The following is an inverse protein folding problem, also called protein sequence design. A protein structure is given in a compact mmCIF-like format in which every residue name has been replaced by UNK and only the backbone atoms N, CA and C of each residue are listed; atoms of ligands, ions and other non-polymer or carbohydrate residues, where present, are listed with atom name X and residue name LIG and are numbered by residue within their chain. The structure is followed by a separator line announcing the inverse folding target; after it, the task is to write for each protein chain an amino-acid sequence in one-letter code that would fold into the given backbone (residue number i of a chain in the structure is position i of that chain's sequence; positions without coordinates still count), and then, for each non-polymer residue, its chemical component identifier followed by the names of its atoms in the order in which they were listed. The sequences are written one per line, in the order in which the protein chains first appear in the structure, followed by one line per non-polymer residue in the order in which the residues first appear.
data_IF_029384168881
#
_entry.id   IF_029384168881
#
_cell.length_a   1.000
_cell.length_b   1.000
_cell.length_c   1.000
_cell.angle_alpha   90.00
_cell.angle_beta   90.00
_cell.angle_gamma   90.00
#
_symmetry.space_group_name_H-M   'P 1'
#
loop_
_entity.id
_entity.type
_entity.pdbx_description
1 polymer ?
#
# COMPACT_ATOMS: atom_id res chain seq x y z
N UNK A 1 -2.07 -26.10 3.06
CA UNK A 1 -1.83 -27.26 2.42
C UNK A 1 -0.90 -27.45 1.26
N UNK A 2 -0.81 -28.30 1.20
CA UNK A 2 0.61 -29.06 0.29
C UNK A 2 -0.28 -29.44 -1.16
N UNK A 3 -0.61 -28.39 -2.02
CA UNK A 3 -1.23 -29.25 -2.98
C UNK A 3 -1.23 -27.92 -4.06
N UNK A 4 -1.58 -28.79 -5.82
CA UNK A 4 -1.17 -27.46 -6.66
C UNK A 4 -2.63 -27.07 -6.61
N UNK A 5 -2.57 -25.59 -7.07
CA UNK A 5 -3.73 -24.96 -6.60
C UNK A 5 -4.66 -24.99 -7.94
N UNK A 6 -6.41 -24.96 -7.80
CA UNK A 6 -7.20 -25.30 -8.60
C UNK A 6 -8.03 -23.88 -8.41
N UNK A 7 -8.49 -23.32 -9.68
CA UNK A 7 -9.63 -22.46 -10.04
C UNK A 7 -10.56 -22.46 -9.30
N UNK A 8 -11.22 -23.96 -8.73
CA UNK A 8 -12.36 -23.80 -8.29
C UNK A 8 -12.25 -24.67 -6.86
N UNK A 9 -10.91 -24.02 -6.19
CA UNK A 9 -11.06 -23.63 -5.00
C UNK A 9 -12.16 -22.84 -4.27
N UNK A 10 -12.97 -23.01 -3.05
CA UNK A 10 -13.53 -22.33 -2.70
C UNK A 10 -12.46 -21.47 -1.16
N UNK A 11 -11.99 -22.63 -0.65
CA UNK A 11 -11.09 -22.39 0.59
C UNK A 11 -10.03 -23.02 0.76
N UNK A 12 -9.13 -22.31 1.77
CA UNK A 12 -8.13 -23.32 2.32
C UNK A 12 -7.88 -24.85 2.90
N UNK A 13 -7.14 -25.52 2.82
CA UNK A 13 -7.19 -26.53 3.26
C UNK A 13 -6.73 -26.99 5.37
N UNK A 14 -5.93 -25.58 5.46
CA UNK A 14 -5.81 -25.36 6.79
C UNK A 14 -5.15 -24.25 6.86
N UNK A 15 -6.25 -23.47 7.00
CA UNK A 15 -6.69 -21.89 7.33
C UNK A 15 -5.47 -21.75 8.88
N UNK A 16 -5.28 -21.24 9.43
CA UNK A 16 -4.54 -21.25 10.63
C UNK A 16 -4.40 -19.50 11.10
N UNK A 17 -4.21 -18.54 9.86
CA UNK A 17 -4.80 -17.03 10.34
C UNK A 17 -4.86 -16.62 9.34
N UNK A 18 -5.83 -14.88 9.44
CA UNK A 18 -6.19 -14.39 8.89
C UNK A 18 -5.45 -13.20 9.13
N UNK A 19 -5.13 -12.19 7.81
CA UNK A 19 -4.78 -10.42 7.87
C UNK A 19 -6.27 -9.92 7.44
N UNK A 20 -6.34 -8.89 8.17
CA UNK A 20 -7.83 -8.26 7.62
C UNK A 20 -7.47 -6.91 6.09
N UNK A 21 -6.22 -6.57 6.94
CA UNK A 21 -5.38 -5.31 5.86
C UNK A 21 -3.90 -5.95 5.11
N UNK A 22 -4.17 -5.85 4.16
CA UNK A 22 -3.43 -6.31 3.22
C UNK A 22 -3.34 -4.66 2.55
N UNK A 23 -2.08 -4.08 1.63
CA UNK A 23 -1.22 -3.38 0.65
C UNK A 23 -0.81 -4.26 -0.02
N UNK A 24 -1.11 -3.01 -1.52
CA UNK A 24 -0.39 -3.64 -2.50
C UNK A 24 -1.50 -2.59 -4.24
N UNK A 25 -1.38 -2.91 -4.92
CA UNK A 25 -1.62 -2.23 -5.95
C UNK A 25 -1.87 -3.04 -7.51
N UNK A 26 -2.25 -2.73 -8.64
CA UNK A 26 -2.15 -3.11 -9.96
C UNK A 26 -0.42 -2.90 -10.18
N UNK A 27 -0.03 -3.64 -10.69
CA UNK A 27 1.42 -3.17 -11.70
C UNK A 27 0.73 -4.12 -13.35
N UNK A 28 1.03 -2.64 -13.92
CA UNK A 28 0.47 -2.86 -15.55
C UNK A 28 -0.95 -3.59 -15.45
N UNK A 29 -1.01 -4.42 -16.25
CA UNK A 29 -2.65 -4.68 -16.80
C UNK A 29 -3.11 -5.82 -16.23
N UNK A 30 -2.25 -6.90 -15.94
CA UNK A 30 -2.70 -8.35 -15.61
C UNK A 30 -1.87 -8.79 -14.23
N UNK A 31 -0.95 -7.90 -13.29
CA UNK A 31 -0.26 -8.58 -12.17
C UNK A 31 -1.13 -7.59 -11.09
N UNK A 32 -1.42 -8.45 -9.94
CA UNK A 32 -1.68 -7.87 -8.70
C UNK A 32 -0.63 -7.60 -7.91
N UNK A 33 0.15 -6.72 -7.25
CA UNK A 33 1.20 -6.99 -6.42
C UNK A 33 0.55 -6.71 -4.62
N UNK A 34 0.66 -7.93 -4.11
CA UNK A 34 0.04 -7.76 -2.78
C UNK A 34 1.17 -8.09 -1.54
N UNK A 35 1.43 -7.24 -0.42
CA UNK A 35 2.22 -6.67 0.63
C UNK A 35 1.18 -7.16 1.74
N UNK A 36 1.66 -7.69 2.88
CA UNK A 36 1.59 -8.57 4.19
C UNK A 36 2.30 -8.40 5.49
N UNK A 37 2.51 -8.14 6.48
CA UNK A 37 2.97 -8.37 7.61
C UNK A 37 2.50 -9.08 8.87
N UNK A 38 3.70 -9.66 9.26
CA UNK A 38 3.20 -10.17 10.38
C UNK A 38 4.21 -9.84 11.57
N UNK A 39 3.68 -8.84 12.47
CA UNK A 39 4.67 -8.96 13.70
C UNK A 39 4.40 -9.41 15.07
N UNK A 40 3.41 -10.38 14.60
CA UNK A 40 2.94 -11.00 15.96
C UNK A 40 4.71 -12.04 16.75
N UNK A 41 4.21 -12.55 17.82
CA UNK A 41 5.47 -13.53 19.08
C UNK A 41 4.95 -15.07 18.09
N UNK A 42 4.11 -15.18 17.44
CA UNK A 42 4.08 -17.05 16.61
C UNK A 42 4.96 -17.25 15.68
N UNK A 43 5.16 -18.39 16.11
CA UNK A 43 6.04 -19.10 15.30
C UNK A 43 5.02 -20.24 14.37
N UNK A 44 6.14 -20.20 12.93
CA UNK A 44 4.94 -21.10 12.08
C UNK A 44 5.18 -21.37 10.70
N UNK A 45 4.71 -22.11 10.07
CA UNK A 45 5.42 -22.39 8.72
C UNK A 45 4.32 -21.94 7.49
N UNK A 46 4.14 -21.48 6.68
CA UNK A 46 2.82 -21.41 5.45
C UNK A 46 3.40 -22.22 4.36
N UNK A 47 2.38 -22.92 4.19
CA UNK A 47 2.75 -23.75 2.89
C UNK A 47 1.61 -23.11 1.91
N UNK A 48 0.48 -22.61 1.78
CA UNK A 48 -0.48 -21.81 1.44
C UNK A 48 -0.82 -20.65 2.15
N UNK A 49 -1.23 -19.68 1.02
CA UNK A 49 -1.61 -18.36 0.99
C UNK A 49 -3.10 -18.17 0.34
N UNK A 50 -4.36 -17.60 0.47
CA UNK A 50 -4.69 -17.03 -0.10
C UNK A 50 -5.27 -15.58 -0.11
N UNK A 51 -6.48 -15.16 -1.27
CA UNK A 51 -6.50 -13.84 -0.76
C UNK A 51 -8.33 -13.98 -1.31
N UNK A 52 -8.61 -12.84 0.33
CA UNK A 52 -10.51 -13.24 -0.09
C UNK A 52 -10.93 -12.22 -0.13
N UNK A 53 -11.72 -11.97 -0.73
CA UNK A 53 -13.03 -10.74 -1.07
C UNK A 53 -13.65 -10.22 0.87
N UNK A 54 -13.61 -8.94 0.60
CA UNK A 54 -14.20 -7.88 1.88
C UNK A 54 -15.37 -9.20 2.22
N UNK A 55 -16.54 -10.11 1.41
CA UNK A 55 -17.33 -11.17 1.41
C UNK A 55 -16.61 -12.37 1.58
N UNK A 56 -15.70 -12.91 2.05
CA UNK A 56 -14.83 -14.11 2.30
C UNK A 56 -15.06 -15.03 1.28
N UNK A 57 -14.88 -14.42 -0.09
CA UNK A 57 -14.85 -15.28 -1.07
C UNK A 57 -13.38 -15.45 -1.47
N UNK A 58 -12.74 -16.59 -1.86
CA UNK A 58 -11.45 -16.87 -2.14
C UNK A 58 -11.25 -16.98 -3.32
N UNK A 59 -10.51 -15.86 -3.88
CA UNK A 59 -10.67 -15.24 -5.56
C UNK A 59 -9.21 -15.70 -5.83
N UNK A 60 -8.43 -15.65 -5.21
CA UNK A 60 -6.58 -16.00 -5.38
C UNK A 60 -6.30 -17.17 -4.67
N UNK A 61 -4.96 -18.17 -5.10
CA UNK A 61 -4.62 -19.26 -4.19
C UNK A 61 -3.32 -19.35 -4.23
N UNK A 62 -2.52 -19.35 -3.37
CA UNK A 62 -0.64 -19.80 -3.99
C UNK A 62 -0.33 -21.00 -2.55
N UNK A 63 0.29 -21.83 -3.35
CA UNK A 63 0.67 -23.63 -2.78
C UNK A 63 2.09 -24.29 -3.32
N UNK A 64 2.21 -24.44 -1.81
CA UNK A 64 3.26 -25.04 -2.07
C UNK A 64 3.68 -26.27 -1.46
N UNK A 65 4.73 -27.78 -2.13
CA UNK A 65 4.94 -28.70 -1.08
C UNK A 65 6.22 -28.32 0.10
N UNK A 66 6.69 -27.14 -0.37
CA UNK A 66 8.19 -26.13 -0.01
C UNK A 66 7.70 -25.22 0.99
N UNK A 67 7.96 -24.89 1.84
CA UNK A 67 7.26 -23.70 2.69
C UNK A 67 7.59 -22.34 1.97
N UNK A 68 6.60 -21.80 1.41
CA UNK A 68 6.68 -20.47 1.33
C UNK A 68 7.25 -19.18 2.23
N UNK A 69 6.66 -19.62 3.34
CA UNK A 69 7.26 -18.59 4.89
C UNK A 69 7.60 -19.27 5.86
N UNK A 70 8.56 -18.99 6.64
CA UNK A 70 9.01 -19.75 8.24
C UNK A 70 9.50 -18.02 9.04
N UNK A 71 8.32 -18.49 10.02
CA UNK A 71 8.08 -17.23 10.76
C UNK A 71 8.99 -17.76 12.11
N UNK A 72 9.80 -17.43 13.08
CA UNK A 72 10.39 -17.58 14.58
C UNK A 72 9.34 -16.29 15.51
N UNK A 73 9.43 -16.61 16.23
CA UNK A 73 8.37 -15.62 17.53
C UNK A 73 9.42 -14.56 17.49
N UNK A 74 10.53 -14.37 17.72
CA UNK A 74 11.59 -12.99 17.13
C UNK A 74 11.73 -12.60 16.40
N UNK A 75 11.09 -13.09 15.11
CA UNK A 75 11.11 -12.36 13.62
C UNK A 75 9.85 -12.05 13.05
N UNK A 76 9.91 -10.57 12.19
CA UNK A 76 9.03 -10.06 11.70
C UNK A 76 8.88 -11.27 10.32
N UNK A 77 7.38 -11.21 9.77
CA UNK A 77 7.16 -11.69 8.53
C UNK A 77 6.79 -10.79 7.14
N UNK A 78 7.64 -10.34 6.54
CA UNK A 78 6.75 -9.54 5.23
C UNK A 78 6.93 -10.36 4.32
N UNK A 79 5.46 -10.18 4.01
CA UNK A 79 5.20 -11.10 2.51
C UNK A 79 5.03 -10.23 1.41
N UNK A 80 5.33 -10.56 0.28
CA UNK A 80 5.22 -9.76 -1.03
C UNK A 80 5.07 -11.12 -2.07
N UNK A 81 4.04 -10.84 -3.08
CA UNK A 81 3.53 -11.82 -4.00
C UNK A 81 3.01 -10.92 -4.82
N UNK A 82 3.74 -11.37 -6.05
CA UNK A 82 3.22 -10.62 -7.43
C UNK A 82 2.43 -12.04 -8.11
N UNK A 83 1.01 -11.48 -8.03
CA UNK A 83 -0.46 -12.95 -8.93
C UNK A 83 -0.24 -12.14 -10.14
N UNK A 84 -0.42 -13.06 -11.27
CA UNK A 84 -0.87 -12.80 -12.69
C UNK A 84 -2.50 -12.68 -12.56
N UNK A 85 -3.14 -12.08 -12.83
CA UNK A 85 -4.56 -11.98 -12.70
C UNK A 85 -4.82 -12.54 -14.38
N UNK A 86 -5.82 -13.49 -14.30
CA UNK A 86 -6.75 -13.97 -15.61
C UNK A 86 -8.00 -13.64 -16.15
N UNK A 87 -8.35 -12.97 -17.01
CA UNK A 87 -10.04 -13.01 -17.07
C UNK A 87 -10.28 -11.57 -16.77
N UNK A 88 -9.55 -10.97 -15.76
CA UNK A 88 -9.98 -9.26 -15.65
C UNK A 88 -8.91 -8.48 -15.82
N UNK A 89 -8.48 -7.32 -15.35
CA UNK A 89 -7.82 -6.81 -15.39
C UNK A 89 -7.56 -6.46 -13.77
N UNK A 90 -5.82 -6.18 -13.40
CA UNK A 90 -5.65 -6.24 -11.96
C UNK A 90 -6.15 -4.41 -11.42
N UNK A 91 -6.34 -3.83 -12.33
CA UNK A 91 -7.12 -2.31 -11.92
C UNK A 91 -8.13 -2.32 -11.58
N UNK A 92 -9.11 -3.25 -11.47
CA UNK A 92 -10.61 -3.58 -11.40
C UNK A 92 -10.45 -3.85 -9.84
N UNK A 93 -9.47 -4.40 -9.22
CA UNK A 93 -8.74 -4.80 -7.71
C UNK A 93 -8.59 -3.80 -6.94
N UNK A 94 -9.33 -3.26 -5.94
CA UNK A 94 -9.40 -2.35 -4.98
C UNK A 94 -8.73 -2.85 -3.71
N UNK A 95 -7.53 -2.84 -3.44
CA UNK A 95 -7.20 -3.40 -1.86
C UNK A 95 -6.48 -2.23 -1.41
N UNK A 96 -6.87 -2.67 0.02
CA UNK A 96 -7.04 -1.52 1.43
C UNK A 96 -5.79 -0.68 1.54
N UNK A 97 -5.63 0.51 1.61
CA UNK A 97 -4.68 1.32 2.03
C UNK A 97 -3.74 1.46 3.04
N UNK A 98 -3.53 -0.02 3.05
CA UNK A 98 -2.25 0.06 4.54
C UNK A 98 -1.49 -0.18 4.36
N UNK A 99 -0.53 0.98 4.71
CA UNK A 99 1.03 1.13 4.72
C UNK A 99 1.77 0.78 5.81
N UNK A 100 1.73 -1.17 5.36
CA UNK A 100 2.33 -1.59 6.83
C UNK A 100 3.76 -1.12 7.16
N UNK A 101 4.40 -0.77 6.23
CA UNK A 101 5.98 -0.56 5.84
C UNK A 101 6.38 0.57 6.25
N UNK A 102 5.31 1.76 6.18
CA UNK A 102 5.72 3.05 6.19
C UNK A 102 4.49 3.93 6.86
N UNK A 103 3.98 4.40 7.47
CA UNK A 103 3.20 4.77 8.36
C UNK A 103 3.16 6.50 7.52
N UNK A 104 1.56 6.78 7.66
CA UNK A 104 1.87 8.29 7.39
C UNK A 104 1.99 9.29 8.43
N UNK A 105 2.84 10.13 7.86
CA UNK A 105 3.39 10.47 9.01
C UNK A 105 2.62 11.51 9.91
N UNK A 106 2.57 12.02 10.90
CA UNK A 106 2.26 13.02 12.27
C UNK A 106 3.02 13.61 12.48
N UNK A 107 2.56 14.86 13.29
CA UNK A 107 3.39 15.96 14.13
C UNK A 107 4.14 15.11 15.83
N UNK A 108 3.31 13.38 15.62
CA UNK A 108 4.58 13.00 16.87
C UNK A 108 4.68 11.74 16.36
N UNK A 109 4.71 11.14 15.20
CA UNK A 109 5.42 9.79 14.28
C UNK A 109 5.78 10.10 13.05
N UNK A 110 7.44 9.73 12.81
CA UNK A 110 7.89 9.44 11.72
C UNK A 110 7.25 8.77 10.44
N UNK A 111 7.16 9.22 9.21
CA UNK A 111 6.59 8.20 8.55
C UNK A 111 6.46 8.98 7.37
N UNK A 112 5.75 8.36 6.14
CA UNK A 112 5.63 8.67 4.55
C UNK A 112 4.88 10.15 4.53
N UNK A 113 4.88 10.68 3.66
CA UNK A 113 3.94 12.40 2.78
C UNK A 113 3.66 12.36 1.90
N UNK A 114 2.78 12.64 0.83
CA UNK A 114 2.93 12.83 0.04
C UNK A 114 3.08 14.63 -0.53
N UNK A 115 4.39 14.71 -1.77
CA UNK A 115 4.50 16.03 -1.91
C UNK A 115 3.18 16.75 -2.22
N UNK A 116 2.80 18.11 -1.80
CA UNK A 116 2.33 19.04 -2.30
C UNK A 116 2.15 19.50 -4.05
N UNK A 117 1.39 18.46 -5.04
CA UNK A 117 1.11 19.68 -6.23
C UNK A 117 0.88 21.04 -6.04
N UNK A 118 1.25 21.98 -7.58
CA UNK A 118 0.91 23.18 -7.65
C UNK A 118 -0.58 24.28 -7.18
N UNK A 119 -1.63 23.10 -6.95
CA UNK A 119 -3.45 23.51 -6.91
C UNK A 119 -3.34 23.07 -5.42
N UNK A 120 -2.32 22.35 -4.91
CA UNK A 120 -2.72 22.34 -3.11
C UNK A 120 -1.42 23.45 -2.56
N UNK A 121 -0.76 24.03 -3.00
CA UNK A 121 -0.19 25.20 -2.50
C UNK A 121 -0.99 26.52 -2.87
N UNK A 122 -1.60 26.49 -4.40
CA UNK A 122 -2.21 27.72 -4.58
C UNK A 122 -3.85 27.86 -3.51
N UNK A 123 -4.04 26.39 -3.23
CA UNK A 123 -5.51 26.33 -2.65
C UNK A 123 -4.94 26.41 -0.86
N UNK A 124 -3.54 25.86 -0.56
CA UNK A 124 -3.39 26.32 1.18
C UNK A 124 -4.12 25.81 2.02
N UNK A 125 -4.82 24.65 1.77
CA UNK A 125 -5.70 23.96 2.28
C UNK A 125 -5.21 22.72 2.56
N UNK A 126 -4.29 22.10 2.64
CA UNK A 126 -3.60 20.44 2.82
C UNK A 126 -2.96 20.92 4.35
N UNK A 127 -3.54 19.65 4.90
CA UNK A 127 -2.83 19.41 6.46
C UNK A 127 -1.83 18.39 6.45
N UNK A 128 -1.73 17.45 5.18
CA UNK A 128 -1.14 16.26 5.41
C UNK A 128 -0.34 16.04 3.92
N UNK A 129 0.36 17.12 3.36
CA UNK A 129 0.98 17.47 1.91
C UNK A 129 2.67 18.27 2.57
N UNK A 130 3.49 18.01 2.14
CA UNK A 130 5.09 18.64 2.28
C UNK A 130 4.92 19.48 0.52
N UNK A 131 5.48 20.85 1.37
CA UNK A 131 5.76 21.32 0.37
C UNK A 131 7.44 21.04 -0.35
N UNK A 132 7.77 20.98 -1.17
CA UNK A 132 9.52 20.66 -1.94
C UNK A 132 9.85 22.54 -2.17
N UNK A 133 11.46 22.37 -2.06
CA UNK A 133 11.85 23.74 -1.56
C UNK A 133 11.69 24.33 -3.18
N UNK A 134 11.57 23.53 -4.52
CA UNK A 134 11.35 24.22 -6.24
C UNK A 134 9.83 24.72 -6.22
N UNK A 135 8.63 23.73 -5.44
CA UNK A 135 7.23 24.61 -5.16
C UNK A 135 7.23 25.79 -4.19
N UNK A 136 8.14 25.34 -3.40
CA UNK A 136 8.30 26.77 -2.12
C UNK A 136 8.60 28.34 -3.21
N UNK A 137 9.97 27.86 -4.14
CA UNK A 137 10.57 28.76 -4.69
C UNK A 137 9.30 29.43 -5.70
N UNK A 138 8.91 29.04 -6.30
CA UNK A 138 7.72 29.07 -7.50
C UNK A 138 6.58 30.08 -6.70
N UNK A 139 6.06 29.56 -6.02
CA UNK A 139 5.01 30.10 -4.41
C UNK A 139 5.59 31.70 -4.58
N UNK A 140 6.77 31.47 -3.63
CA UNK A 140 7.36 32.68 -3.52
C UNK A 140 7.30 33.86 -4.74
N UNK A 141 7.65 33.21 -5.93
CA UNK A 141 8.29 33.65 -7.33
C UNK A 141 7.39 34.94 -7.67
N UNK A 142 5.81 33.93 -7.25
CA UNK A 142 4.60 34.60 -8.19
C UNK A 142 4.08 35.86 -7.05
N UNK A 143 4.02 35.01 -5.91
CA UNK A 143 3.57 36.57 -4.92
C UNK A 143 4.73 37.25 -4.83
N UNK A 144 5.59 37.86 -5.27
CA UNK A 144 7.26 38.65 -5.51
C UNK A 144 6.44 39.23 -6.75
N UNK A 145 6.09 38.56 -7.89
CA UNK A 145 5.48 38.94 -9.42
C UNK A 145 4.12 39.61 -8.81
N UNK A 146 3.51 39.58 -8.16
CA UNK A 146 1.89 39.93 -7.79
C UNK A 146 1.91 41.67 -7.15
N UNK A 147 3.13 41.74 -6.01
CA UNK A 147 3.30 42.49 -5.59
C UNK A 147 3.56 43.76 -6.75
N UNK A 148 2.39 44.56 -6.24
CA UNK A 148 2.57 46.36 -6.84
C UNK A 148 2.67 47.19 -5.46
N UNK A 149 4.51 47.57 -5.46
CA UNK A 149 4.72 48.95 -4.69
C UNK A 149 4.16 50.37 -5.44
N UNK A 150 2.96 50.18 -3.94
CA UNK A 150 2.66 51.64 -4.49
C UNK A 150 3.77 52.92 -3.67
N UNK A 151 4.28 53.34 -4.72
CA UNK A 151 4.79 54.68 -4.15
C UNK A 151 4.00 55.95 -3.68
N UNK A 152 4.12 56.40 -2.83
CA UNK A 152 3.55 57.59 -2.05
C UNK A 152 4.37 58.63 -2.07
N UNK A 153 4.15 59.55 -3.75
CA UNK A 153 4.26 60.42 -3.80
C UNK A 153 3.87 61.41 -3.11
N UNK A 154 4.82 62.30 -2.34
CA UNK A 154 4.50 63.57 -1.28
C UNK A 154 5.21 64.52 -2.33
#
# INVERSE_FOLDING_TARGET
GKYVPSAERTSLEAEFKRFDAISGGAVGDNVLHVSARDASSESYIVHEIGLFTESGTLFAVCSDELPLIQKSARSQALLSIDMAVVGFSAESIVLGDTNFLNPPATTTTAGVVYLASDSDIEEGTSISKVVTAKALKNAIGIAKSGAVLYESEH
#
